data_IF_636878566503
#
_entry.id   IF_636878566503
#
_cell.length_a   1.000
_cell.length_b   1.000
_cell.length_c   1.000
_cell.angle_alpha   90.00
_cell.angle_beta   90.00
_cell.angle_gamma   90.00
#
_symmetry.space_group_name_H-M   'P 1'
#
loop_
_entity.id
_entity.type
_entity.pdbx_description
1 polymer ?
#
# COMPACT_ATOMS: atom_id res chain seq x y z
N UNK A 1 -10.87 9.21 -2.92
CA UNK A 1 -9.30 9.58 -3.22
C UNK A 1 -8.89 8.22 -1.97
N UNK A 2 -7.82 7.57 -2.12
CA UNK A 2 -7.53 6.39 -1.05
C UNK A 2 -6.68 7.37 0.00
N UNK A 3 -7.15 7.25 1.56
CA UNK A 3 -6.27 7.66 2.46
C UNK A 3 -5.31 6.97 3.09
N UNK A 4 -4.22 7.70 3.54
CA UNK A 4 -2.86 6.54 4.19
C UNK A 4 -3.32 6.98 5.77
N UNK A 5 -3.33 6.30 6.68
CA UNK A 5 -3.30 6.44 8.11
C UNK A 5 -1.60 6.42 8.62
N UNK A 6 -1.38 7.53 9.56
CA UNK A 6 0.56 7.05 10.07
C UNK A 6 0.96 5.95 10.36
N UNK A 7 -0.07 5.33 10.97
CA UNK A 7 0.27 3.77 10.80
C UNK A 7 0.61 2.99 9.94
N UNK A 8 -0.25 3.47 9.31
CA UNK A 8 0.23 2.30 7.78
C UNK A 8 1.63 3.05 6.87
N UNK A 9 1.62 4.43 7.16
CA UNK A 9 2.72 4.90 6.60
C UNK A 9 3.76 3.94 7.21
N UNK A 10 3.81 4.28 8.67
CA UNK A 10 5.29 3.43 9.60
C UNK A 10 4.96 2.30 8.89
N UNK A 11 4.33 1.63 8.73
CA UNK A 11 4.45 0.09 8.24
C UNK A 11 5.12 -0.19 7.09
N UNK A 12 4.50 0.52 6.64
CA UNK A 12 5.43 -0.19 4.97
C UNK A 12 6.50 0.85 5.23
N UNK A 13 6.89 1.98 5.72
CA UNK A 13 8.55 2.20 5.80
C UNK A 13 9.39 1.41 6.15
N UNK A 14 8.40 0.47 7.71
CA UNK A 14 9.40 -0.75 7.64
C UNK A 14 9.42 -2.17 7.06
N UNK A 15 8.09 -2.09 6.64
CA UNK A 15 8.18 -3.20 5.62
C UNK A 15 9.57 -3.11 4.26
N UNK A 16 9.96 -1.69 3.59
CA UNK A 16 10.75 -1.21 2.96
C UNK A 16 12.33 -0.75 3.38
N UNK A 17 12.26 -0.94 4.73
CA UNK A 17 13.89 -0.63 5.09
C UNK A 17 14.71 -2.07 5.12
N UNK A 18 14.31 -2.70 4.76
CA UNK A 18 15.21 -3.79 4.17
C UNK A 18 15.16 -4.29 2.66
N UNK A 19 14.91 -3.26 1.88
CA UNK A 19 14.46 -3.85 0.41
C UNK A 19 15.16 -2.53 -0.31
N UNK A 20 15.53 -3.10 -1.84
CA UNK A 20 16.52 -1.98 -2.27
C UNK A 20 15.54 -0.56 -2.40
N UNK A 21 16.01 0.00 -3.09
CA UNK A 21 15.67 1.77 -3.43
C UNK A 21 14.63 2.26 -3.55
N UNK A 22 14.56 1.39 -4.78
CA UNK A 22 13.32 1.03 -5.52
C UNK A 22 11.68 0.18 -5.42
N UNK A 23 12.31 -0.28 -3.97
CA UNK A 23 11.29 -1.28 -4.00
C UNK A 23 9.99 -0.52 -2.75
N UNK A 24 8.22 -0.49 -3.55
CA UNK A 24 7.74 0.05 -3.02
C UNK A 24 6.56 -0.98 -2.20
N UNK A 25 5.47 -0.75 -1.42
CA UNK A 25 4.60 -1.85 -1.58
C UNK A 25 3.59 -1.57 -2.54
N UNK A 26 3.10 -2.39 -3.37
CA UNK A 26 2.22 -2.29 -4.39
C UNK A 26 1.10 -3.18 -4.38
N UNK A 27 -0.26 -2.48 -4.16
CA UNK A 27 -1.41 -2.62 -4.09
C UNK A 27 -1.68 -3.34 -5.57
N UNK A 28 -2.40 -4.46 -5.65
CA UNK A 28 -2.89 -5.16 -6.96
C UNK A 28 -3.68 -6.13 -7.08
N UNK A 29 -4.78 -6.33 -7.89
CA UNK A 29 -6.04 -7.15 -7.78
C UNK A 29 -5.10 -8.66 -7.95
N UNK A 30 -5.66 -10.00 -7.82
CA UNK A 30 -5.73 -11.19 -8.03
C UNK A 30 -6.77 -12.03 -7.68
N UNK A 31 -7.13 -12.99 -8.49
CA UNK A 31 -8.13 -13.77 -8.37
C UNK A 31 -9.30 -14.35 -6.95
N UNK A 32 -7.92 -14.27 -5.96
CA UNK A 32 -8.48 -13.63 -4.20
C UNK A 32 -8.74 -13.01 -3.80
N UNK A 33 -8.49 -11.53 -4.58
CA UNK A 33 -9.28 -10.40 -4.35
C UNK A 33 -7.63 -9.43 -4.35
N UNK A 34 -7.66 -8.18 -3.56
CA UNK A 34 -6.80 -7.10 -3.40
C UNK A 34 -5.41 -7.85 -2.60
N UNK A 35 -4.57 -7.57 -3.68
CA UNK A 35 -3.22 -8.26 -2.74
C UNK A 35 -1.97 -6.96 -2.50
N UNK A 36 -1.69 -7.14 -1.32
CA UNK A 36 -0.41 -6.14 -0.93
C UNK A 36 1.09 -6.88 -1.21
N UNK A 37 2.43 -6.69 -2.18
CA UNK A 37 2.98 -6.97 -1.42
C UNK A 37 4.31 -6.09 -2.39
N UNK A 38 5.95 -6.05 -1.76
CA UNK A 38 6.91 -5.84 -2.21
C UNK A 38 6.74 -5.27 -3.58
N UNK A 39 7.00 -4.44 -4.09
CA UNK A 39 7.32 -4.46 -5.83
C UNK A 39 7.67 -3.27 -6.10
N UNK A 40 7.93 -3.13 -7.35
CA UNK A 40 8.40 -1.77 -8.27
C UNK A 40 7.28 -1.47 -8.56
N UNK A 41 7.13 0.24 -8.44
CA UNK A 41 6.35 0.94 -9.45
C UNK A 41 6.32 0.40 -11.18
N UNK A 42 5.40 -0.12 -11.77
CA UNK A 42 4.78 -0.15 -12.96
C UNK A 42 4.24 1.24 -13.78
N UNK A 43 4.13 1.26 -15.26
CA UNK A 43 3.99 2.70 -15.84
C UNK A 43 2.11 2.46 -15.78
N UNK A 44 1.81 3.79 -15.43
CA UNK A 44 0.58 3.81 -15.10
C UNK A 44 0.06 3.61 -13.45
N UNK A 45 0.88 3.19 -12.62
CA UNK A 45 0.50 3.29 -11.33
C UNK A 45 0.43 4.65 -10.51
N UNK A 46 -0.56 4.52 -9.98
CA UNK A 46 -0.63 5.60 -8.93
C UNK A 46 0.60 5.38 -7.83
N UNK A 47 1.31 6.66 -7.69
CA UNK A 47 2.30 6.49 -6.26
C UNK A 47 2.20 7.30 -4.98
N UNK A 48 2.74 7.29 -3.97
CA UNK A 48 2.22 7.90 -2.60
C UNK A 48 3.43 7.79 -2.15
N UNK A 49 4.03 9.09 -1.75
CA UNK A 49 5.17 9.59 -1.69
C UNK A 49 5.38 9.91 0.28
N UNK A 50 5.96 9.46 1.12
CA UNK A 50 6.19 9.78 2.41
C UNK A 50 7.65 10.64 2.44
N UNK A 51 8.10 11.65 3.23
CA UNK A 51 9.20 12.21 2.96
C UNK A 51 10.12 12.49 2.05
N UNK A 52 9.33 12.55 0.96
CA UNK A 52 10.09 12.76 -0.59
C UNK A 52 10.40 11.31 -1.17
N UNK A 53 10.24 10.41 -0.49
CA UNK A 53 10.26 8.88 -0.91
C UNK A 53 9.22 8.22 -1.42
N UNK A 54 9.13 7.54 -2.81
CA UNK A 54 7.89 6.62 -2.97
C UNK A 54 7.51 5.61 -2.20
N UNK A 55 6.46 5.24 -1.62
CA UNK A 55 6.82 4.19 -0.60
C UNK A 55 5.06 3.05 -1.05
N UNK A 56 4.24 3.49 -2.05
CA UNK A 56 3.35 2.98 -2.30
C UNK A 56 2.87 3.16 -3.45
N UNK A 57 2.76 2.18 -4.22
CA UNK A 57 2.06 2.12 -5.30
C UNK A 57 0.58 1.14 -5.67
N UNK A 58 -0.10 1.74 -7.08
CA UNK A 58 -1.47 1.29 -6.91
C UNK A 58 -2.02 0.86 -8.63
N UNK A 59 -2.50 0.01 -8.57
CA UNK A 59 -2.60 -0.39 -10.26
C UNK A 59 -4.09 0.82 -10.33
N UNK A 60 -4.10 1.13 -11.50
CA UNK A 60 -5.21 1.64 -11.40
C UNK A 60 -6.46 1.29 -11.10
N UNK A 61 -6.75 0.35 -12.17
CA UNK A 61 -7.69 -0.54 -11.75
C UNK A 61 -8.29 -0.74 -10.08
N UNK A 62 -7.47 -1.19 -9.51
CA UNK A 62 -7.53 -1.39 -8.06
C UNK A 62 -7.86 0.27 -7.74
N UNK A 63 -7.21 1.05 -7.80
CA UNK A 63 -7.38 2.30 -7.37
C UNK A 63 -9.23 2.88 -7.58
N UNK A 64 -9.21 2.55 -8.51
CA UNK A 64 -10.78 2.87 -8.44
C UNK A 64 -11.49 2.21 -7.36
N UNK A 65 -11.31 0.67 -7.58
CA UNK A 65 -12.04 0.09 -6.42
C UNK A 65 -12.18 0.57 -5.05
N UNK A 66 -11.14 0.44 -4.62
CA UNK A 66 -10.48 1.26 -3.34
C UNK A 66 -10.55 2.87 -3.10
N UNK A 67 -11.19 4.09 -3.93
CA UNK A 67 -11.49 5.23 -4.19
C UNK A 67 -12.38 5.50 -2.52
N UNK A 68 -11.80 6.60 -1.75
CA UNK A 68 -12.91 6.72 -0.89
C UNK A 68 -12.26 6.02 0.50
N UNK A 69 -11.61 5.10 0.80
CA UNK A 69 -11.48 3.69 1.32
C UNK A 69 -9.66 4.61 2.40
N UNK A 70 -9.68 4.25 3.53
CA UNK A 70 -8.60 4.51 4.01
C UNK A 70 -7.48 2.79 4.25
N UNK A 71 -6.40 2.97 4.06
CA UNK A 71 -5.00 1.97 4.32
C UNK A 71 -4.77 1.98 5.39
N UNK A 72 -4.74 1.39 6.87
CA UNK A 72 -4.53 0.88 8.00
C UNK A 72 -4.11 0.09 8.10
N UNK A 73 -3.63 -0.01 9.32
CA UNK A 73 -2.78 -1.64 9.57
C UNK A 73 -4.02 -1.58 11.11
N UNK A 74 -4.00 -3.43 10.73
CA UNK A 74 -4.75 -4.10 12.00
C UNK A 74 -3.27 -5.67 12.26
N UNK A 75 -3.93 -5.33 14.09
CA UNK A 75 -2.91 -6.42 14.45
C UNK A 75 -3.97 -8.23 14.32
N UNK A 76 -3.32 -8.90 13.95
CA UNK A 76 -3.58 -10.56 13.82
C UNK A 76 -2.81 -11.33 14.08
N UNK A 77 -3.20 -12.00 15.10
CA UNK A 77 -1.97 -12.75 15.66
C UNK A 77 -0.91 -12.30 15.78
N UNK A 78 -1.22 -11.26 16.95
CA UNK A 78 0.01 -10.39 17.24
C UNK A 78 0.93 -9.92 15.92
N UNK A 79 0.57 -10.02 15.13
CA UNK A 79 1.56 -9.04 13.76
C UNK A 79 0.40 -8.30 13.00
N UNK A 80 1.14 -7.41 12.61
CA UNK A 80 0.52 -5.98 11.96
C UNK A 80 0.32 -6.61 10.51
N UNK A 81 -0.63 -6.56 9.84
CA UNK A 81 -1.21 -6.04 8.06
C UNK A 81 -1.51 -5.09 7.62
N UNK A 82 -1.90 -4.86 7.02
CA UNK A 82 -2.67 -3.46 6.00
C UNK A 82 -3.83 -4.23 5.89
N UNK A 83 -4.53 -3.39 6.08
CA UNK A 83 -6.30 -3.76 5.76
C UNK A 83 -6.65 -1.92 4.83
N UNK A 84 -7.75 -2.59 3.89
CA UNK A 84 -8.43 -1.29 3.73
C UNK A 84 -9.53 -1.49 4.45
N UNK A 85 -10.05 0.04 4.76
CA UNK A 85 -11.21 0.48 5.57
C UNK A 85 -12.46 0.89 4.83
N UNK A 86 -13.54 0.82 4.44
CA UNK A 86 -14.60 1.73 3.67
C UNK A 86 -14.94 2.55 4.37
N UNK A 87 -15.73 3.46 3.55
CA UNK A 87 -16.39 4.40 4.43
C UNK A 87 -18.32 3.38 4.82
#
# INVERSE_FOLDING_TARGET
MLSLSNAARKHIAELLSHEGRKAVVRISSSPEGIRFATDRVRLGDTTFNDGGKCILAIDQMVLRTISGQTLDVEIEDGKPRLVLYGK
#
